data_IF_016256720414
#
_entry.id   IF_016256720414
#
_cell.length_a   1.000
_cell.length_b   1.000
_cell.length_c   1.000
_cell.angle_alpha   90.00
_cell.angle_beta   90.00
_cell.angle_gamma   90.00
#
_symmetry.space_group_name_H-M   'P 1'
#
loop_
_entity.id
_entity.type
_entity.pdbx_description
1 polymer ?
#
# COMPACT_ATOMS: atom_id res chain seq x y z
N UNK A 1 -12.00 1.27 -8.13
CA UNK A 1 -10.90 0.44 -7.15
C UNK A 1 -10.32 1.58 -6.78
N UNK A 2 -9.81 1.86 -5.29
CA UNK A 2 -8.84 3.00 -4.86
C UNK A 2 -7.67 2.33 -5.31
N UNK A 3 -6.97 3.42 -6.49
CA UNK A 3 -5.31 2.78 -6.67
C UNK A 3 -4.81 3.35 -5.47
N UNK A 4 -4.58 2.62 -4.58
CA UNK A 4 -4.02 2.48 -3.16
C UNK A 4 -2.23 1.89 -4.07
N UNK A 5 -1.04 3.19 -4.22
CA UNK A 5 0.06 2.82 -4.18
C UNK A 5 0.85 2.33 -5.69
N UNK A 6 0.13 2.49 -6.14
CA UNK A 6 0.11 2.03 -7.54
C UNK A 6 1.37 1.76 -8.41
N UNK A 7 2.16 2.83 -7.67
CA UNK A 7 3.43 3.03 -8.38
C UNK A 7 4.67 3.09 -7.22
N UNK A 8 4.35 2.36 -6.33
CA UNK A 8 5.42 1.78 -5.19
C UNK A 8 6.27 1.39 -5.90
N UNK A 9 5.79 0.03 -6.20
CA UNK A 9 6.54 -1.06 -6.64
C UNK A 9 7.44 -1.21 -7.95
N UNK A 10 7.63 0.19 -8.70
CA UNK A 10 8.08 0.09 -9.60
C UNK A 10 9.63 1.07 -9.48
N UNK A 11 9.59 1.02 -7.99
CA UNK A 11 10.49 1.78 -7.35
C UNK A 11 11.32 0.95 -6.40
N UNK A 12 10.59 -0.16 -5.69
CA UNK A 12 11.40 -1.47 -5.14
C UNK A 12 12.59 -1.43 -5.11
N UNK A 13 13.60 -1.68 -4.63
CA UNK A 13 15.14 -1.79 -4.75
C UNK A 13 16.02 -0.61 -5.75
N UNK A 14 15.12 0.58 -5.61
CA UNK A 14 16.23 1.62 -6.29
C UNK A 14 17.05 2.61 -5.76
N UNK A 15 16.89 1.82 -4.13
CA UNK A 15 17.52 2.66 -2.89
C UNK A 15 16.48 3.63 -2.79
N UNK A 16 17.42 4.79 -2.17
CA UNK A 16 16.49 6.24 -1.72
C UNK A 16 16.00 6.84 -2.76
N UNK A 17 14.90 7.79 -2.83
CA UNK A 17 14.47 8.93 -3.92
C UNK A 17 13.60 9.72 -2.71
N UNK A 18 13.51 10.30 -3.50
CA UNK A 18 12.99 11.48 -2.91
C UNK A 18 11.50 11.93 -3.56
N UNK A 19 11.04 12.47 -1.91
CA UNK A 19 9.44 12.39 -2.28
C UNK A 19 8.40 13.86 -2.14
N UNK A 20 7.34 14.15 -2.54
CA UNK A 20 6.71 14.89 -1.45
C UNK A 20 5.47 14.06 -1.07
N UNK A 21 5.09 14.49 -0.23
CA UNK A 21 3.33 14.51 0.27
C UNK A 21 2.91 15.31 0.78
N UNK A 22 1.67 15.32 1.17
CA UNK A 22 0.60 15.93 1.99
C UNK A 22 0.70 15.22 3.42
N UNK A 23 0.88 15.73 4.66
CA UNK A 23 0.56 15.33 6.14
C UNK A 23 -1.11 15.18 6.65
N UNK A 24 -1.32 14.74 6.86
CA UNK A 24 -2.89 14.15 7.32
C UNK A 24 -2.94 14.02 8.52
N UNK A 25 -2.62 13.39 9.49
CA UNK A 25 -2.02 12.69 11.06
C UNK A 25 -1.22 11.74 11.42
N UNK A 26 -0.84 11.85 12.59
CA UNK A 26 -0.33 10.68 13.86
C UNK A 26 -1.35 9.86 14.01
N UNK A 27 -1.33 8.51 14.39
CA UNK A 27 -1.71 7.34 15.13
C UNK A 27 -1.04 6.87 15.23
N UNK A 28 -1.08 5.63 15.61
CA UNK A 28 -0.30 4.29 15.90
C UNK A 28 -0.81 3.15 15.44
N UNK A 29 -0.25 2.10 14.90
CA UNK A 29 0.00 0.74 14.73
C UNK A 29 0.13 -0.11 16.21
N UNK A 30 -0.71 -1.26 16.08
CA UNK A 30 -0.31 -2.40 16.57
C UNK A 30 0.85 -3.15 16.35
N UNK A 31 1.80 -3.46 16.59
CA UNK A 31 3.09 -4.19 16.22
C UNK A 31 2.96 -5.87 15.92
N UNK A 32 3.94 -6.58 15.55
CA UNK A 32 3.39 -8.34 16.04
C UNK A 32 3.88 -9.03 17.51
N UNK A 33 4.46 -7.62 17.96
CA UNK A 33 5.11 -7.87 19.65
C UNK A 33 3.50 -6.81 20.34
N UNK A 34 2.38 -7.08 20.01
CA UNK A 34 1.34 -6.03 20.58
C UNK A 34 1.62 -4.73 21.14
N UNK A 35 2.83 -4.10 20.72
CA UNK A 35 3.31 -2.61 20.97
C UNK A 35 2.62 -1.65 20.00
N UNK A 36 1.97 -1.05 20.48
CA UNK A 36 2.11 0.72 19.88
C UNK A 36 2.91 1.16 19.07
N UNK A 37 3.49 1.31 17.88
CA UNK A 37 4.41 2.14 17.33
C UNK A 37 3.31 3.76 16.73
N UNK A 38 4.21 4.62 16.82
CA UNK A 38 3.79 5.92 16.31
C UNK A 38 3.62 6.11 14.48
N UNK A 39 3.00 6.11 13.65
CA UNK A 39 2.87 6.11 12.01
C UNK A 39 2.15 7.68 11.73
N UNK A 40 2.61 8.16 10.58
CA UNK A 40 2.40 9.19 10.11
C UNK A 40 1.52 8.92 9.03
N UNK A 41 0.07 9.25 8.87
CA UNK A 41 -0.65 9.50 7.15
C UNK A 41 0.02 10.19 6.37
N UNK A 42 0.23 9.98 5.35
CA UNK A 42 0.89 10.83 4.27
C UNK A 42 -0.30 10.35 3.27
N UNK A 43 -0.59 11.59 2.43
CA UNK A 43 -1.61 11.60 1.41
C UNK A 43 -0.86 12.27 -0.11
N UNK A 44 -1.48 12.02 -1.45
CA UNK A 44 -1.10 12.29 -2.09
C UNK A 44 0.89 12.30 -2.77
N UNK A 45 1.01 11.36 -2.49
CA UNK A 45 2.21 10.93 -2.83
C UNK A 45 3.59 11.14 -4.07
N UNK A 46 4.65 12.20 -4.40
CA UNK A 46 4.56 11.86 -5.32
C UNK A 46 5.94 12.21 -5.65
N UNK A 47 6.95 11.96 -6.95
CA UNK A 47 8.26 11.91 -6.84
C UNK A 47 9.27 12.98 -7.05
N UNK A 48 9.87 13.37 -6.61
CA UNK A 48 10.68 14.75 -6.63
C UNK A 48 12.29 14.20 -7.23
N UNK A 49 13.19 15.21 -7.45
CA UNK A 49 14.78 15.08 -7.29
C UNK A 49 14.85 15.46 -6.00
N UNK A 50 16.40 15.71 -6.25
CA UNK A 50 17.11 15.68 -4.76
C UNK A 50 17.19 17.31 -4.27
N UNK A 51 16.83 17.91 -5.73
CA UNK A 51 16.15 19.80 -5.54
C UNK A 51 15.05 19.58 -5.73
N UNK A 52 13.92 19.11 -5.02
CA UNK A 52 12.87 19.62 -4.80
C UNK A 52 12.07 19.90 -6.13
N UNK A 53 13.02 19.21 -7.26
CA UNK A 53 11.60 19.67 -8.71
C UNK A 53 11.05 18.41 -8.72
N UNK A 54 9.91 18.67 -9.32
CA UNK A 54 8.81 17.58 -9.53
C UNK A 54 9.55 16.25 -10.71
N UNK A 55 9.68 15.04 -10.88
CA UNK A 55 9.92 14.15 -11.81
C UNK A 55 8.28 13.60 -12.90
N UNK A 56 8.59 14.07 -13.75
CA UNK A 56 7.26 13.84 -14.80
C UNK A 56 7.93 12.31 -14.89
N UNK A 57 6.44 11.52 -15.13
CA UNK A 57 6.42 10.16 -15.06
C UNK A 57 5.59 10.69 -16.67
N UNK A 58 6.29 9.22 -17.10
CA UNK A 58 6.17 8.99 -18.89
C UNK A 58 4.90 8.27 -19.13
N UNK A 59 4.53 7.52 -18.34
CA UNK A 59 3.57 6.12 -18.51
C UNK A 59 1.81 7.34 -19.01
N UNK A 60 1.43 6.83 -19.63
CA UNK A 60 -0.12 7.61 -20.08
C UNK A 60 -1.42 7.35 -19.21
N UNK A 61 -1.28 6.48 -18.43
CA UNK A 61 -2.33 6.01 -17.50
C UNK A 61 -2.13 6.41 -16.01
N UNK A 62 -0.88 7.39 -15.74
CA UNK A 62 -0.61 7.85 -14.30
C UNK A 62 -1.85 8.74 -13.79
N UNK A 63 -1.92 8.55 -12.48
CA UNK A 63 -2.88 9.06 -11.80
C UNK A 63 -2.28 10.70 -11.43
N UNK A 64 -2.98 11.74 -12.00
CA UNK A 64 -2.72 13.34 -12.19
C UNK A 64 -3.56 13.61 -11.13
N UNK A 65 -3.41 14.62 -10.42
CA UNK A 65 -4.19 15.33 -9.33
C UNK A 65 -4.46 16.80 -10.18
N UNK A 66 -5.42 17.25 -9.49
CA UNK A 66 -5.87 18.62 -9.68
C UNK A 66 -4.75 19.77 -10.24
N UNK A 67 -3.38 19.38 -9.81
CA UNK A 67 -2.44 20.22 -10.01
C UNK A 67 -1.67 19.60 -10.40
N UNK A 68 -1.99 18.75 -11.34
CA UNK A 68 -0.82 17.86 -12.78
C UNK A 68 0.21 17.18 -12.35
N UNK A 69 0.18 17.01 -10.53
CA UNK A 69 1.34 16.22 -10.20
C UNK A 69 0.84 14.68 -10.31
N UNK A 70 1.96 14.08 -10.87
CA UNK A 70 2.16 12.44 -10.75
C UNK A 70 2.09 12.09 -9.52
N UNK A 71 0.83 11.27 -8.99
CA UNK A 71 0.15 10.47 -7.76
C UNK A 71 0.59 9.38 -7.50
N UNK A 72 2.11 8.84 -7.14
CA UNK A 72 2.40 7.22 -7.26
C UNK A 72 1.91 6.49 -5.95
N UNK A 73 1.38 7.21 -4.93
CA UNK A 73 0.26 6.60 -3.90
C UNK A 73 -0.69 7.99 -3.69
N UNK A 74 -1.72 7.38 -3.52
CA UNK A 74 -3.00 8.08 -2.66
C UNK A 74 -2.68 8.52 -1.32
N UNK A 75 -2.35 7.17 -0.31
CA UNK A 75 -2.00 7.19 0.98
C UNK A 75 -1.01 6.02 0.85
N UNK A 76 0.00 6.55 2.58
CA UNK A 76 0.88 5.62 2.95
C UNK A 76 0.61 5.82 4.35
N UNK A 77 1.25 4.89 5.16
CA UNK A 77 1.62 4.57 6.59
C UNK A 77 3.08 4.37 6.66
N UNK A 78 3.53 5.42 7.26
CA UNK A 78 4.97 6.28 7.64
C UNK A 78 5.55 5.66 9.12
N UNK A 79 6.52 5.25 9.74
CA UNK A 79 6.89 5.28 10.88
C UNK A 79 7.38 6.70 11.29
N UNK A 80 7.04 6.97 12.72
CA UNK A 80 7.43 7.83 13.15
C UNK A 80 8.76 8.38 13.91
N UNK A 81 9.46 8.06 13.19
CA UNK A 81 11.47 8.37 13.85
C UNK A 81 11.84 9.39 13.90
N UNK A 82 12.98 9.37 14.65
CA UNK A 82 13.90 10.33 14.87
C UNK A 82 14.11 11.97 14.11
N UNK A 83 13.77 11.19 12.52
CA UNK A 83 13.62 12.32 11.26
C UNK A 83 12.55 13.30 11.74
N UNK A 84 11.10 12.86 11.93
CA UNK A 84 10.09 13.67 12.29
C UNK A 84 10.06 14.84 13.19
N UNK A 85 11.35 14.74 14.63
CA UNK A 85 11.12 15.42 15.37
C UNK A 85 12.27 16.30 14.89
N UNK A 86 13.18 16.44 14.63
CA UNK A 86 13.80 17.37 13.45
C UNK A 86 12.96 18.51 12.94
N UNK A 87 12.00 18.37 12.23
CA UNK A 87 11.39 19.66 12.01
C UNK A 87 10.76 20.48 12.85
N UNK A 88 10.75 21.89 12.68
CA UNK A 88 11.01 22.89 13.36
C UNK A 88 9.53 22.72 13.80
N UNK A 89 8.17 22.55 13.45
CA UNK A 89 7.29 22.50 14.16
C UNK A 89 6.33 21.75 13.82
N UNK A 90 5.63 21.38 14.74
CA UNK A 90 4.17 20.35 14.53
C UNK A 90 3.38 20.05 13.52
N UNK A 91 3.10 19.61 12.70
CA UNK A 91 2.70 19.45 11.22
C UNK A 91 1.41 18.98 11.50
N UNK A 92 0.15 19.91 10.44
CA UNK A 92 -1.03 19.60 10.89
C UNK A 92 -1.61 19.38 9.67
N UNK A 93 -3.12 18.96 9.74
CA UNK A 93 -3.58 18.41 8.48
C UNK A 93 -3.27 19.18 6.71
N UNK A 94 -3.10 18.92 6.08
CA UNK A 94 -2.67 19.73 5.00
C UNK A 94 -1.25 20.32 4.77
N UNK A 95 -0.41 20.33 5.95
CA UNK A 95 0.79 20.33 5.40
C UNK A 95 1.45 20.07 4.24
N UNK A 96 2.46 20.25 3.59
CA UNK A 96 3.56 19.57 2.65
C UNK A 96 4.97 19.32 3.15
N UNK A 97 5.62 18.08 3.11
CA UNK A 97 6.46 17.55 3.41
C UNK A 97 7.40 16.98 2.05
N UNK A 98 8.70 17.55 1.77
CA UNK A 98 9.73 16.74 1.02
C UNK A 98 10.82 16.64 2.12
N UNK A 99 10.79 14.70 1.50
CA UNK A 99 11.57 13.63 1.98
C UNK A 99 12.29 12.64 1.30
N UNK A 100 13.71 12.12 2.11
CA UNK A 100 13.84 10.53 1.09
C UNK A 100 13.74 9.75 1.53
N UNK A 101 12.99 8.62 1.24
CA UNK A 101 13.26 7.31 1.60
C UNK A 101 12.99 6.16 0.63
N UNK A 102 13.49 5.13 1.09
CA UNK A 102 13.47 3.90 0.34
C UNK A 102 12.06 3.19 0.32
N UNK A 103 11.65 2.40 -1.05
CA UNK A 103 10.41 1.81 -0.99
C UNK A 103 10.71 0.34 -0.32
N UNK A 104 9.85 -0.60 0.51
CA UNK A 104 10.03 -1.43 1.42
C UNK A 104 8.39 -2.19 0.61
N UNK A 105 8.90 -3.57 0.66
CA UNK A 105 8.10 -4.41 0.15
C UNK A 105 7.49 -4.96 1.53
N UNK A 106 6.31 -5.51 1.69
CA UNK A 106 5.73 -6.31 3.01
C UNK A 106 4.50 -7.34 2.55
N UNK A 107 4.22 -8.53 2.93
CA UNK A 107 3.61 -9.17 2.97
C UNK A 107 1.93 -8.66 3.41
N UNK A 108 1.04 -8.91 2.91
CA UNK A 108 -0.27 -8.89 2.91
C UNK A 108 -0.94 -9.92 3.33
N UNK A 109 -1.95 -10.18 3.68
CA UNK A 109 -3.39 -10.64 4.07
C UNK A 109 -4.55 -10.26 4.04
N UNK A 110 -4.62 -9.60 2.46
CA UNK A 110 -5.80 -8.76 2.39
C UNK A 110 -6.99 -9.85 1.65
N UNK A 111 -8.23 -9.53 2.40
CA UNK A 111 -9.23 -10.39 2.22
C UNK A 111 -9.88 -10.68 0.80
N UNK A 112 -9.89 -9.22 -0.03
CA UNK A 112 -10.14 -9.36 -1.09
C UNK A 112 -9.12 -10.11 -2.21
N UNK A 113 -8.16 -10.24 -2.21
CA UNK A 113 -6.77 -10.68 -2.92
C UNK A 113 -6.91 -12.18 -3.01
N UNK A 114 -6.86 -12.45 -1.64
CA UNK A 114 -7.64 -13.92 -1.07
C UNK A 114 -8.24 -14.47 -2.33
N UNK A 115 -9.65 -13.87 -1.64
CA UNK A 115 -11.05 -14.39 -2.40
C UNK A 115 -10.91 -14.56 -4.14
N UNK A 116 -10.00 -13.18 -4.66
CA UNK A 116 -9.61 -13.48 -6.10
C UNK A 116 -8.61 -14.60 -6.27
N UNK A 117 -7.89 -14.87 -5.30
CA UNK A 117 -7.00 -16.50 -5.83
C UNK A 117 -8.03 -17.38 -5.61
N UNK A 118 -9.03 -17.31 -4.47
CA UNK A 118 -9.90 -18.64 -4.57
C UNK A 118 -11.28 -18.22 -5.84
N UNK A 119 -11.34 -17.59 -6.26
CA UNK A 119 -12.20 -17.79 -7.46
C UNK A 119 -11.31 -18.13 -8.65
N UNK A 120 -10.48 -17.74 -8.73
CA UNK A 120 -9.55 -18.56 -10.07
C UNK A 120 -9.63 -19.77 -9.72
N UNK A 121 -9.29 -20.25 -8.71
CA UNK A 121 -9.52 -21.68 -8.60
C UNK A 121 -10.49 -22.67 -8.26
N UNK A 122 -11.28 -21.77 -8.29
CA UNK A 122 -12.69 -22.62 -8.03
C UNK A 122 -13.32 -22.75 -9.58
N UNK A 123 -13.18 -21.69 -10.09
CA UNK A 123 -13.41 -21.41 -11.61
C UNK A 123 -12.67 -22.75 -12.60
N UNK A 124 -11.66 -22.94 -12.07
CA UNK A 124 -10.61 -23.78 -13.08
C UNK A 124 -11.15 -25.45 -12.79
N UNK A 125 -11.17 -25.26 -10.97
CA UNK A 125 -11.96 -26.64 -10.65
C UNK A 125 -13.36 -27.16 -11.49
N UNK A 126 -14.43 -25.89 -11.63
CA UNK A 126 -16.12 -25.59 -12.12
C UNK A 126 -15.58 -26.25 -13.56
N UNK A 127 -14.39 -25.46 -14.37
CA UNK A 127 -14.12 -26.37 -15.79
C UNK A 127 -13.83 -27.92 -16.04
N UNK A 128 -12.58 -28.20 -15.26
CA UNK A 128 -12.38 -29.15 -14.80
C UNK A 128 -13.17 -30.37 -15.01
N UNK A 129 -14.07 -30.31 -13.89
CA UNK A 129 -15.21 -31.15 -13.52
C UNK A 129 -16.22 -31.35 -14.76
N UNK A 130 -16.86 -29.73 -15.73
CA UNK A 130 -17.47 -29.88 -16.44
C UNK A 130 -16.75 -30.99 -17.90
N UNK A 131 -15.40 -30.63 -17.78
CA UNK A 131 -14.55 -31.41 -18.99
C UNK A 131 -14.93 -33.02 -18.34
N UNK A 132 -14.35 -33.25 -17.17
CA UNK A 132 -14.88 -34.43 -17.22
C UNK A 132 -16.31 -35.27 -17.25
N UNK A 133 -17.54 -34.55 -16.95
CA UNK A 133 -18.74 -34.64 -17.09
C UNK A 133 -19.52 -34.95 -19.10
N UNK A 134 -18.95 -33.94 -19.23
CA UNK A 134 -18.35 -34.40 -20.86
C UNK A 134 -18.00 -35.34 -21.70
N UNK A 135 -17.18 -35.78 -21.22
CA UNK A 135 -15.72 -37.14 -21.31
C UNK A 135 -16.42 -38.15 -21.20
N UNK A 136 -17.48 -38.28 -19.93
CA UNK A 136 -18.12 -39.50 -19.22
C UNK A 136 -19.08 -39.85 -19.95
N UNK A 137 -20.02 -38.71 -20.53
CA UNK A 137 -21.45 -38.92 -21.22
C UNK A 137 -20.95 -39.51 -22.93
N UNK A 138 -20.06 -38.87 -23.74
CA UNK A 138 -19.07 -39.22 -24.91
C UNK A 138 -18.39 -40.61 -24.43
N UNK A 139 -18.08 -40.63 -23.67
CA UNK A 139 -17.36 -42.61 -23.80
C UNK A 139 -19.00 -43.57 -23.44
N UNK A 140 -19.74 -43.03 -22.29
CA UNK A 140 -21.08 -43.67 -22.88
C UNK A 140 -21.39 -44.06 -23.66
N UNK A 141 -21.98 -43.27 -24.51
CA UNK A 141 -22.64 -43.01 -25.59
C UNK A 141 -21.92 -44.11 -26.72
N UNK A 142 -20.43 -44.17 -26.55
CA UNK A 142 -19.62 -44.30 -27.95
C UNK A 142 -19.11 -45.51 -27.18
N UNK A 143 -19.89 -46.32 -26.40
CA UNK A 143 -19.18 -48.01 -26.12
C UNK A 143 -17.86 -48.00 -25.84
N UNK A 144 -16.91 -47.07 -24.96
CA UNK A 144 -15.47 -47.00 -24.97
C UNK A 144 -14.43 -47.10 -26.06
N UNK A 145 -14.92 -46.63 -27.29
CA UNK A 145 -14.32 -46.35 -28.62
C UNK A 145 -12.64 -45.55 -28.61
N UNK A 146 -11.32 -46.35 -28.56
CA UNK A 146 -10.30 -45.11 -28.19
C UNK A 146 -10.42 -45.13 -26.52
N UNK A 147 -11.16 -44.93 -25.94
CA UNK A 147 -11.15 -44.56 -24.45
C UNK A 147 -9.61 -44.35 -23.32
N UNK A 148 -8.39 -45.04 -24.19
CA UNK A 148 -7.56 -45.01 -23.23
C UNK A 148 -7.02 -43.29 -23.62
N UNK A 149 -7.08 -42.95 -24.86
CA UNK A 149 -5.90 -41.61 -25.90
C UNK A 149 -7.64 -40.61 -25.46
N UNK A 150 -8.76 -40.82 -25.21
CA UNK A 150 -9.43 -40.15 -25.40
C UNK A 150 -9.96 -39.78 -23.26
N UNK A 151 -9.37 -40.38 -22.82
CA UNK A 151 -8.86 -40.59 -21.12
C UNK A 151 -7.61 -39.34 -20.92
N UNK A 152 -6.82 -40.07 -21.86
CA UNK A 152 -5.12 -39.12 -21.48
C UNK A 152 -5.42 -37.50 -21.72
N UNK A 153 -6.00 -37.36 -22.99
CA UNK A 153 -6.38 -36.14 -23.69
C UNK A 153 -7.41 -35.41 -22.47
N UNK A 154 -8.35 -36.12 -22.16
CA UNK A 154 -8.88 -35.03 -21.21
C UNK A 154 -8.17 -35.07 -19.60
N UNK A 155 -7.61 -35.31 -19.10
CA UNK A 155 -6.51 -35.57 -18.30
C UNK A 155 -5.67 -34.62 -18.29
N UNK A 156 -4.50 -34.39 -19.43
CA UNK A 156 -3.95 -33.36 -19.96
C UNK A 156 -4.97 -31.97 -19.95
N UNK A 157 -5.92 -32.28 -20.90
CA UNK A 157 -6.51 -30.64 -20.74
C UNK A 157 -7.00 -30.09 -19.38
N UNK A 158 -7.19 -31.55 -17.96
CA UNK A 158 -7.67 -30.61 -16.89
C UNK A 158 -6.35 -30.43 -16.10
N UNK A 159 -5.16 -30.84 -16.17
CA UNK A 159 -3.86 -30.91 -15.97
C UNK A 159 -3.28 -29.30 -16.53
N UNK A 160 -3.41 -29.06 -17.46
CA UNK A 160 -3.23 -27.79 -18.40
C UNK A 160 -4.07 -26.72 -17.51
N UNK A 161 -5.63 -26.14 -16.93
CA UNK A 161 -6.16 -25.75 -16.88
C UNK A 161 -5.69 -25.44 -15.66
N UNK A 162 -5.57 -26.13 -14.25
CA UNK A 162 -5.18 -26.63 -13.05
C UNK A 162 -3.63 -26.05 -12.88
N UNK A 163 -2.71 -25.78 -13.91
CA UNK A 163 -1.62 -25.41 -13.79
C UNK A 163 -1.84 -23.86 -14.27
N UNK A 164 -2.55 -23.15 -15.29
CA UNK A 164 -2.31 -22.50 -15.59
C UNK A 164 -3.38 -21.49 -14.69
N UNK A 165 -4.19 -22.02 -13.50
CA UNK A 165 -4.67 -21.66 -12.41
C UNK A 165 -3.83 -21.17 -11.41
N UNK A 166 -2.96 -22.38 -11.16
CA UNK A 166 -1.86 -22.16 -10.14
C UNK A 166 -0.95 -20.54 -10.51
N UNK A 167 -0.49 -20.60 -11.67
CA UNK A 167 -0.05 -19.43 -12.81
C UNK A 167 -0.47 -18.25 -12.19
N UNK A 168 -2.00 -18.11 -12.20
CA UNK A 168 -2.52 -16.75 -12.38
C UNK A 168 -2.84 -16.32 -11.08
N UNK A 169 -2.97 -17.60 -10.26
CA UNK A 169 -3.06 -17.50 -9.01
C UNK A 169 -1.32 -16.54 -8.23
N UNK A 170 -0.57 -17.29 -8.83
CA UNK A 170 0.92 -16.36 -8.13
C UNK A 170 0.86 -15.15 -9.16
N UNK A 171 0.43 -14.71 -10.20
CA UNK A 171 0.35 -13.39 -10.62
C UNK A 171 -0.01 -12.23 -9.99
N UNK A 172 -1.13 -13.15 -8.51
CA UNK A 172 -1.77 -12.11 -7.63
C UNK A 172 -0.85 -12.47 -6.37
N UNK A 173 0.49 -11.26 -6.70
CA UNK A 173 1.12 -11.25 -5.47
C UNK A 173 0.65 -11.13 -3.81
N UNK A 174 1.00 -12.07 -2.94
CA UNK A 174 0.52 -11.45 -1.76
C UNK A 174 1.19 -10.51 -0.82
N UNK A 175 1.41 -9.51 -1.78
CA UNK A 175 2.74 -8.11 -0.93
C UNK A 175 2.01 -6.83 -1.41
N UNK A 176 2.34 -6.11 -0.49
CA UNK A 176 2.44 -4.12 -1.06
C UNK A 176 3.26 -3.76 -0.82
N UNK A 177 3.19 -2.32 -0.87
CA UNK A 177 4.75 -1.94 -1.11
C UNK A 177 4.00 -0.04 0.04
N UNK A 178 5.00 -0.04 0.65
CA UNK A 178 5.04 1.05 1.23
C UNK A 178 6.41 1.86 1.28
N UNK A 179 6.68 3.30 2.19
CA UNK A 179 8.10 3.45 2.75
C UNK A 179 8.46 3.79 3.75
N UNK A 180 9.67 3.45 3.84
CA UNK A 180 10.51 3.07 5.34
C UNK A 180 12.26 4.01 5.27
N UNK A 181 12.79 4.21 6.08
CA UNK A 181 14.33 4.44 5.94
C UNK A 181 14.08 6.19 5.83
N UNK A 182 12.62 6.81 6.42
CA UNK A 182 12.12 8.22 5.52
C UNK A 182 13.07 8.78 6.48
N UNK A 183 14.03 9.90 5.91
CA UNK A 183 15.55 11.29 6.41
C UNK A 183 14.78 12.68 5.63
N UNK A 184 15.63 13.12 5.92
CA UNK A 184 15.35 14.85 5.05
C UNK A 184 14.45 15.32 5.28
N UNK A 185 13.59 15.17 6.70
CA UNK A 185 12.11 15.88 6.28
C UNK A 185 12.34 17.48 6.15
N UNK A 186 11.73 18.19 5.15
CA UNK A 186 11.65 19.66 4.76
C UNK A 186 9.75 19.63 4.61
N UNK A 187 10.17 20.97 5.53
CA UNK A 187 8.28 21.27 5.06
C UNK A 187 8.52 22.53 3.99
N UNK A 188 7.67 21.68 2.84
CA UNK A 188 8.33 22.38 1.87
C UNK A 188 6.50 23.12 1.79
N UNK A 189 5.55 22.92 2.33
CA UNK A 189 4.54 24.16 2.34
C UNK A 189 4.01 24.02 4.00
N UNK A 190 3.70 24.90 4.89
CA UNK A 190 2.61 25.41 5.70
C UNK A 190 1.36 25.78 5.53
N UNK A 191 -0.03 24.97 5.95
CA UNK A 191 -1.25 25.54 6.33
C UNK A 191 -1.31 26.41 7.49
N UNK A 192 -2.25 27.53 7.12
CA UNK A 192 -2.84 28.28 8.31
C UNK A 192 -3.62 27.56 9.58
N UNK A 193 -3.27 27.64 10.90
CA UNK A 193 -3.44 26.68 12.01
C UNK A 193 -5.17 27.38 11.37
N UNK A 194 -6.04 26.56 12.04
CA UNK A 194 -7.41 27.40 12.46
C UNK A 194 -7.50 28.11 13.65
N UNK A 195 -8.50 28.69 14.21
CA UNK A 195 -8.56 29.36 15.45
C UNK A 195 -8.49 28.57 16.39
N UNK A 196 -7.43 28.82 17.39
CA UNK A 196 -7.15 28.22 18.99
C UNK A 196 -6.52 27.30 18.52
N UNK A 197 -6.10 26.66 17.09
CA UNK A 197 -4.69 25.69 17.08
C UNK A 197 -3.65 26.40 17.15
N UNK A 198 -2.08 26.37 18.51
CA UNK A 198 -1.01 26.61 18.45
C UNK A 198 -0.39 25.48 18.31
N UNK A 199 0.59 25.61 17.15
CA UNK A 199 1.36 24.56 16.83
C UNK A 199 2.43 24.65 17.33
N UNK A 200 2.92 23.25 18.30
CA UNK A 200 3.58 22.98 19.14
C UNK A 200 5.84 22.66 18.47
N UNK A 201 6.32 22.56 19.13
CA UNK A 201 7.66 21.86 18.65
C UNK A 201 7.73 20.85 19.03
N UNK A 202 8.03 19.43 17.98
CA UNK A 202 8.64 18.46 18.51
C UNK A 202 9.84 18.27 19.27
N UNK A 203 9.54 17.37 20.26
CA UNK A 203 10.90 17.14 21.19
C UNK A 203 11.42 15.15 21.17
N UNK A 204 12.26 15.01 20.70
CA UNK A 204 12.92 14.17 20.55
C UNK A 204 13.49 13.79 21.64
N UNK A 205 13.67 14.17 23.05
CA UNK A 205 14.35 14.02 24.20
C UNK A 205 12.89 13.54 25.35
N UNK A 206 11.71 14.42 24.88
CA UNK A 206 10.66 14.10 25.44
C UNK A 206 10.30 12.87 25.35
N UNK A 207 10.11 12.06 23.78
CA UNK A 207 9.94 11.28 23.10
C UNK A 207 10.76 10.29 23.60
N UNK A 208 12.04 10.14 23.73
CA UNK A 208 12.98 9.14 24.17
C UNK A 208 12.27 8.93 25.80
N UNK A 209 12.48 9.73 26.50
CA UNK A 209 11.90 9.88 27.89
C UNK A 209 10.36 8.66 28.28
N UNK A 210 9.29 9.96 27.52
CA UNK A 210 8.25 9.43 27.82
C UNK A 210 7.50 8.15 27.27
N UNK A 211 7.92 7.74 26.01
CA UNK A 211 7.93 7.22 24.79
C UNK A 211 6.21 7.33 24.04
N UNK A 212 5.70 6.33 24.35
CA UNK A 212 4.36 6.28 24.08
C UNK A 212 3.52 7.22 24.49
N UNK A 213 4.00 7.59 26.13
CA UNK A 213 2.77 8.57 26.51
C UNK A 213 2.82 9.91 25.84
N UNK A 214 4.16 10.35 25.38
CA UNK A 214 4.09 11.67 24.22
C UNK A 214 3.92 11.72 22.80
N UNK A 215 3.92 10.28 22.38
CA UNK A 215 3.69 9.46 21.33
C UNK A 215 2.19 10.13 21.06
N UNK A 216 1.78 9.64 21.85
CA UNK A 216 0.01 9.63 21.92
C UNK A 216 -0.66 10.50 22.31
N UNK A 217 0.54 11.45 23.08
CA UNK A 217 0.00 12.89 23.00
C UNK A 217 0.09 13.82 21.94
N UNK A 218 1.14 13.53 21.47
CA UNK A 218 1.09 14.02 19.33
C UNK A 218 -0.17 13.57 18.78
N UNK A 219 -0.20 12.08 18.30
CA UNK A 219 -1.57 11.50 17.84
C UNK A 219 -2.43 12.23 18.08
N UNK A 220 -3.05 12.45 19.38
CA UNK A 220 -4.12 12.98 19.88
C UNK A 220 -4.60 14.98 19.48
N UNK A 221 -3.59 15.35 19.88
CA UNK A 221 -3.43 16.60 19.12
C UNK A 221 -3.77 16.30 17.57
N UNK A 222 -2.79 15.66 16.66
CA UNK A 222 -3.13 16.11 15.39
C UNK A 222 -4.43 15.26 14.45
N UNK A 223 -4.99 14.43 15.60
CA UNK A 223 -6.17 13.56 15.68
C UNK A 223 -7.66 14.78 15.39
N UNK A 224 -7.66 15.52 16.85
CA UNK A 224 -8.50 16.33 17.24
C UNK A 224 -8.30 17.50 16.26
N UNK A 225 -7.37 18.03 15.25
CA UNK A 225 -7.09 19.15 14.66
C UNK A 225 -8.11 18.42 13.11
N UNK A 226 -7.90 16.82 12.58
CA UNK A 226 -7.56 16.37 11.76
C UNK A 226 -9.21 16.51 11.36
N UNK A 227 -10.03 16.25 12.54
CA UNK A 227 -11.50 16.43 12.72
C UNK A 227 -12.24 17.29 12.32
N UNK A 228 -11.56 18.72 13.06
CA UNK A 228 -12.35 19.58 13.01
C UNK A 228 -12.77 20.16 14.92
N UNK A 229 -12.04 19.30 15.47
CA UNK A 229 -12.40 19.30 16.99
C UNK A 229 -11.63 20.93 17.49
N UNK A 230 -11.92 21.62 18.41
CA UNK A 230 -11.23 22.03 19.32
C UNK A 230 -10.28 21.43 20.22
N UNK A 231 -8.96 21.90 20.21
CA UNK A 231 -7.31 21.66 20.85
C UNK A 231 -7.47 22.43 22.06
N UNK A 232 -8.26 22.23 23.44
CA UNK A 232 -7.99 22.60 24.33
C UNK A 232 -7.84 20.87 25.36
#
# INVERSE_FOLDING_TARGET
MSKQRFRLADYYQNGSNYYHATFEKLTHKTNAQHKKIPVALLTDVYLVDENDKKVRLSKKNDFVDRKGRHIIADHIWVKFTKPWFEVPNELIKGDEIFFSAEVEQYKINRPDVLKQRDRIWNDAKKKTDQIYKRWSKYTDEHKRKNFQLSLEKMKQKQHDILEQAKEDQKKLELVDYGLNKIKKINISKLVKPRHHFERGQYNYEQYKRQGYKYSAWLAARSIKYSQGESVE
#
